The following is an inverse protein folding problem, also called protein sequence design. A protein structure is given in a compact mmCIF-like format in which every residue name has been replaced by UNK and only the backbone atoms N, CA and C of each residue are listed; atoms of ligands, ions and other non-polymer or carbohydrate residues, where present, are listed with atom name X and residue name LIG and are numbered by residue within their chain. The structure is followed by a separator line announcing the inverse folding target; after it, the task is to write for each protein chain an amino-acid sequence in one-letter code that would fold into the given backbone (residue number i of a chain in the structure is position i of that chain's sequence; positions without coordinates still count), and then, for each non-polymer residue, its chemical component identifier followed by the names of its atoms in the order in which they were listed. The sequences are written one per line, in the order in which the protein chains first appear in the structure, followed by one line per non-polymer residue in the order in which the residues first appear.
data_IF_639455557132
#
_entry.id   IF_639455557132
#
_cell.length_a   1.000
_cell.length_b   1.000
_cell.length_c   1.000
_cell.angle_alpha   90.00
_cell.angle_beta   90.00
_cell.angle_gamma   90.00
#
_symmetry.space_group_name_H-M   'P 1'
#
loop_
_entity.id
_entity.type
_entity.pdbx_description
1 polymer ?
#
# COMPACT_ATOMS: atom_id res chain seq x y z
N UNK A 1 17.21 -7.19 17.08
CA UNK A 1 16.63 -6.56 15.49
C UNK A 1 15.93 -4.80 15.35
N UNK A 2 17.40 -4.20 14.80
CA UNK A 2 17.31 -3.07 14.77
C UNK A 2 15.82 -2.27 14.36
N UNK A 3 15.51 -1.38 15.43
CA UNK A 3 13.72 -0.89 15.54
C UNK A 3 13.68 -0.20 14.20
N UNK A 4 14.63 0.25 13.38
CA UNK A 4 13.91 0.50 11.47
C UNK A 4 13.21 -0.50 11.27
N UNK A 5 13.34 -1.68 11.57
CA UNK A 5 12.44 -2.48 10.46
C UNK A 5 10.88 -2.65 11.15
N UNK A 6 10.77 -2.25 12.51
CA UNK A 6 9.21 -2.83 12.77
C UNK A 6 8.20 -1.64 12.60
N UNK A 7 8.28 -0.26 12.18
CA UNK A 7 7.62 0.63 11.74
C UNK A 7 6.89 0.36 10.73
N UNK A 8 5.67 0.55 10.43
CA UNK A 8 4.71 0.81 9.21
C UNK A 8 5.12 1.90 8.56
N UNK A 9 5.76 1.47 7.04
CA UNK A 9 5.73 2.63 5.52
C UNK A 9 4.85 2.86 4.92
N UNK A 10 5.12 4.26 4.98
CA UNK A 10 4.00 4.40 3.89
C UNK A 10 4.39 4.92 2.51
N UNK A 11 3.77 5.17 1.36
CA UNK A 11 4.52 6.25 0.39
C UNK A 11 3.68 6.65 -1.25
N UNK A 12 3.28 7.55 -2.25
CA UNK A 12 2.98 7.87 -3.19
C UNK A 12 3.62 6.13 -3.76
N UNK A 13 2.66 5.56 -4.50
CA UNK A 13 3.37 4.31 -5.18
C UNK A 13 3.24 4.76 -6.95
N UNK A 14 2.54 5.63 -7.11
CA UNK A 14 2.45 6.18 -8.71
C UNK A 14 2.98 7.30 -9.08
N UNK A 15 3.60 7.85 -10.35
CA UNK A 15 4.75 8.62 -10.71
C UNK A 15 3.43 9.54 -10.70
N UNK A 16 4.46 11.20 -9.93
CA UNK A 16 4.46 12.17 -9.71
C UNK A 16 3.55 13.04 -10.90
N UNK A 17 2.13 13.60 -10.45
CA UNK A 17 1.38 14.00 -11.84
C UNK A 17 -0.01 14.04 -11.74
N UNK A 18 -0.96 14.49 -12.79
CA UNK A 18 -1.98 14.15 -12.73
C UNK A 18 -2.45 13.41 -13.88
N UNK A 19 -3.79 12.60 -13.01
CA UNK A 19 -4.28 11.01 -13.88
C UNK A 19 -5.17 10.78 -13.23
N UNK A 20 -5.70 9.81 -13.43
CA UNK A 20 -6.64 8.83 -13.29
C UNK A 20 -6.79 8.31 -11.70
N UNK A 21 -5.97 7.45 -11.59
CA UNK A 21 -5.78 6.72 -10.32
C UNK A 21 -4.47 7.37 -9.80
N UNK A 22 -4.15 7.61 -8.45
CA UNK A 22 -3.01 7.38 -7.71
C UNK A 22 -2.61 6.82 -6.54
N UNK A 23 -1.90 6.29 -6.30
CA UNK A 23 -2.10 4.76 -4.64
C UNK A 23 -1.10 5.72 -3.65
N UNK A 24 -1.90 5.38 -2.40
CA UNK A 24 -1.09 5.57 -1.59
C UNK A 24 -0.65 4.21 -1.26
N UNK A 25 0.43 3.73 -0.71
CA UNK A 25 0.98 2.08 -0.15
C UNK A 25 1.55 2.25 0.97
N UNK A 26 0.78 1.48 1.96
CA UNK A 26 1.54 1.27 3.22
C UNK A 26 1.83 -0.12 3.71
N UNK A 27 3.32 -0.47 3.93
CA UNK A 27 3.13 -1.76 4.50
C UNK A 27 4.14 -1.81 6.47
N UNK A 28 3.75 -3.09 6.86
CA UNK A 28 4.13 -3.26 8.25
C UNK A 28 2.85 -3.50 8.99
N UNK A 29 3.18 -4.06 10.19
CA UNK A 29 2.18 -4.20 11.49
C UNK A 29 0.79 -3.99 11.41
N UNK A 30 0.78 -2.34 11.42
CA UNK A 30 -0.09 -1.08 11.84
C UNK A 30 -0.79 -0.59 10.53
N UNK A 31 -0.59 -1.68 9.19
CA UNK A 31 -1.40 -1.13 7.99
C UNK A 31 -2.59 -1.29 7.97
N UNK A 32 -3.16 -2.36 8.73
CA UNK A 32 -4.99 -2.56 8.48
C UNK A 32 -5.44 -1.80 9.17
N UNK A 33 -4.82 -1.49 10.58
CA UNK A 33 -5.09 -0.32 11.43
C UNK A 33 -5.19 0.36 11.18
N UNK A 34 -4.22 1.78 10.64
CA UNK A 34 -4.15 2.65 10.33
C UNK A 34 -5.36 2.55 9.03
N UNK A 35 -5.33 1.83 7.88
CA UNK A 35 -6.50 1.75 7.07
C UNK A 35 -7.78 1.87 7.97
N UNK A 36 -7.94 0.51 8.78
CA UNK A 36 -9.39 0.40 10.12
C UNK A 36 -10.21 1.92 10.11
N UNK A 37 -8.96 2.40 10.70
CA UNK A 37 -8.75 3.63 11.24
C UNK A 37 -9.35 5.49 10.53
N UNK A 38 -8.92 5.45 9.28
CA UNK A 38 -9.13 6.29 8.23
C UNK A 38 -10.46 5.83 7.02
N UNK A 39 -10.39 4.60 6.61
CA UNK A 39 -11.58 4.14 6.06
C UNK A 39 -13.08 4.25 6.65
N UNK A 40 -13.72 4.77 5.43
CA UNK A 40 -15.18 4.38 5.79
C UNK A 40 -15.62 3.60 4.32
N UNK A 41 -16.52 2.74 4.46
CA UNK A 41 -16.85 1.51 3.56
C UNK A 41 -18.42 2.07 3.18
N UNK A 42 -18.26 1.97 1.71
CA UNK A 42 -19.94 2.59 1.27
C UNK A 42 -20.41 1.25 1.25
N UNK A 43 -21.79 1.97 1.27
CA UNK A 43 -22.89 0.42 0.87
C UNK A 43 -23.02 -0.73 2.31
N UNK A 44 -22.18 -0.44 3.51
CA UNK A 44 -22.61 -0.83 4.39
C UNK A 44 -24.32 -0.53 5.19
N UNK A 45 -25.42 -1.33 5.27
CA UNK A 45 -26.68 -0.74 5.28
C UNK A 45 -26.25 -0.92 6.80
N UNK A 46 -26.15 0.25 7.52
CA UNK A 46 -26.62 0.36 9.37
C UNK A 46 -27.70 -0.18 9.68
N UNK A 47 -28.28 -1.20 9.17
CA UNK A 47 -29.18 -2.00 9.62
C UNK A 47 -28.87 -3.35 10.57
N UNK A 48 -29.20 -2.56 11.98
CA UNK A 48 -28.71 -2.75 12.91
C UNK A 48 -28.61 -2.35 13.80
N UNK A 49 -29.31 -1.07 14.58
CA UNK A 49 -29.65 -1.11 16.08
C UNK A 49 -28.02 -1.68 16.95
N UNK A 50 -27.62 -0.21 17.00
CA UNK A 50 -26.83 -0.06 17.99
C UNK A 50 -26.39 1.53 18.03
N UNK A 51 -27.15 2.49 18.66
CA UNK A 51 -25.76 3.47 19.46
C UNK A 51 -25.02 3.26 20.20
N UNK A 52 -24.03 2.99 19.82
CA UNK A 52 -23.15 2.70 20.99
C UNK A 52 -21.84 2.86 20.28
N UNK A 53 -21.12 3.92 20.70
CA UNK A 53 -20.17 4.33 20.05
C UNK A 53 -18.81 3.23 20.41
N UNK A 54 -18.68 2.52 19.31
CA UNK A 54 -17.68 2.40 18.96
C UNK A 54 -17.62 1.39 17.28
N UNK A 55 -17.05 2.07 16.61
CA UNK A 55 -17.04 1.77 15.39
C UNK A 55 -15.95 0.12 15.57
N UNK A 56 -16.66 -0.93 15.39
CA UNK A 56 -16.21 -2.23 15.56
C UNK A 56 -14.87 -2.13 14.41
N UNK A 57 -13.97 -2.89 14.53
CA UNK A 57 -12.92 -3.26 13.47
C UNK A 57 -13.74 -3.48 11.92
N UNK A 58 -14.00 -3.16 10.70
CA UNK A 58 -14.38 -3.95 9.05
C UNK A 58 -13.96 -5.52 9.02
N UNK A 59 -13.91 -6.03 9.34
CA UNK A 59 -13.18 -7.14 8.73
C UNK A 59 -12.71 -6.70 7.76
N UNK A 60 -11.42 -6.67 7.23
CA UNK A 60 -10.81 -6.58 5.78
C UNK A 60 -10.56 -7.88 5.23
N UNK A 61 -10.80 -8.53 4.48
CA UNK A 61 -10.16 -9.73 3.98
C UNK A 61 -8.91 -9.74 3.17
N UNK A 62 -8.03 -10.64 3.63
CA UNK A 62 -7.14 -10.34 2.25
C UNK A 62 -7.49 -10.36 0.81
N UNK A 63 -7.02 -9.78 -0.55
CA UNK A 63 -6.78 -9.63 -1.47
C UNK A 63 -8.22 -9.70 -1.84
N UNK A 64 -9.09 -8.57 -1.49
CA UNK A 64 -10.36 -8.01 -1.59
C UNK A 64 -10.41 -6.29 -1.43
N UNK A 65 -11.03 -5.79 -2.86
CA UNK A 65 -11.01 -4.38 -3.21
C UNK A 65 -12.66 -3.92 -2.55
N UNK A 66 -12.38 -2.46 -1.67
CA UNK A 66 -13.61 -1.83 -0.49
C UNK A 66 -13.59 -0.74 -1.32
N UNK A 67 -14.94 -0.17 -1.55
CA UNK A 67 -15.75 0.75 -1.95
C UNK A 67 -15.57 1.82 -0.80
N UNK A 68 -15.22 3.09 -1.02
CA UNK A 68 -15.39 3.85 0.18
C UNK A 68 -14.76 4.77 0.20
N UNK A 69 -14.60 5.97 1.35
CA UNK A 69 -13.89 6.88 1.73
C UNK A 69 -12.85 7.21 2.52
N UNK A 70 -11.96 7.95 2.30
CA UNK A 70 -10.77 8.23 3.05
C UNK A 70 -11.39 9.45 4.12
N UNK A 71 -11.65 9.27 5.36
CA UNK A 71 -11.82 10.04 6.44
C UNK A 71 -11.33 10.64 7.65
N UNK A 72 -10.91 11.96 7.14
CA UNK A 72 -9.65 12.24 8.70
C UNK A 72 -10.59 11.57 9.88
N UNK A 73 -10.34 11.32 11.05
CA UNK A 73 -11.29 10.84 12.23
C UNK A 73 -11.19 12.45 13.04
N UNK A 74 -10.04 13.47 12.86
CA UNK A 74 -9.65 14.12 14.21
C UNK A 74 -10.74 15.34 13.37
N UNK A 75 -10.86 15.61 12.16
CA UNK A 75 -11.72 17.13 11.43
C UNK A 75 -12.97 16.16 10.85
N UNK A 76 -12.93 14.96 10.92
CA UNK A 76 -14.14 14.63 10.00
C UNK A 76 -13.78 15.27 8.57
N UNK A 77 -13.33 15.81 7.96
CA UNK A 77 -13.47 16.04 6.55
C UNK A 77 -13.27 14.72 5.73
N UNK A 78 -13.90 14.49 4.82
CA UNK A 78 -14.08 13.55 3.33
C UNK A 78 -12.63 14.27 2.65
N UNK A 79 -11.73 13.25 2.87
CA UNK A 79 -10.69 13.60 1.81
C UNK A 79 -10.68 12.93 0.33
N UNK A 80 -10.90 12.12 -0.15
CA UNK A 80 -11.40 11.08 -1.08
C UNK A 80 -12.20 10.47 -0.87
N UNK A 81 -13.32 9.62 -2.36
CA UNK A 81 -13.78 8.69 -2.85
C UNK A 81 -12.59 7.47 -2.76
N UNK A 82 -12.49 6.37 -2.43
CA UNK A 82 -11.40 5.66 -2.96
C UNK A 82 -12.04 3.80 -2.91
N UNK A 83 -10.71 3.36 -3.97
CA UNK A 83 -11.14 1.88 -4.02
C UNK A 83 -9.51 1.55 -2.71
N UNK A 84 -10.06 0.45 -1.41
CA UNK A 84 -8.91 0.33 -0.63
C UNK A 84 -8.71 -1.55 -0.87
N UNK A 85 -7.17 -1.79 -1.04
CA UNK A 85 -7.12 -2.82 -1.07
C UNK A 85 -6.16 -3.55 0.24
N UNK A 86 -6.33 -4.23 1.08
CA UNK A 86 -5.75 -5.10 1.73
C UNK A 86 -4.96 -6.33 1.24
N UNK A 87 -3.53 -6.70 1.21
CA UNK A 87 -3.01 -7.61 1.48
C UNK A 87 -2.45 -8.12 2.90
N UNK A 88 -2.85 -9.26 3.38
CA UNK A 88 -2.33 -9.79 5.17
C UNK A 88 -0.81 -10.59 4.50
N UNK A 89 0.24 -10.45 5.09
CA UNK A 89 1.03 -11.22 5.22
C UNK A 89 1.20 -12.72 5.52
N UNK A 90 1.45 -13.56 5.10
CA UNK A 90 2.66 -13.33 4.15
C UNK A 90 2.55 -12.59 2.51
N UNK A 91 1.17 -13.15 2.15
CA UNK A 91 0.81 -13.17 0.81
C UNK A 91 0.22 -11.70 0.34
N UNK A 92 1.68 -11.03 0.28
CA UNK A 92 2.26 -9.79 0.05
C UNK A 92 3.43 -8.83 -0.51
N UNK A 93 3.31 -8.14 -1.42
CA UNK A 93 5.00 -7.50 -1.93
C UNK A 93 6.04 -7.69 -0.96
N UNK A 94 5.72 -7.51 -0.08
CA UNK A 94 6.55 -6.95 1.38
C UNK A 94 6.58 -8.27 2.31
N UNK A 95 5.74 -9.35 2.23
CA UNK A 95 5.53 -10.24 3.11
C UNK A 95 4.98 -10.18 4.16
N UNK A 96 4.64 -8.44 4.49
CA UNK A 96 3.83 -7.98 5.91
C UNK A 96 2.77 -7.61 5.44
N UNK A 97 1.62 -7.08 6.40
CA UNK A 97 0.54 -6.31 5.88
C UNK A 97 0.81 -4.83 5.02
N UNK A 98 0.15 -5.30 3.66
CA UNK A 98 -0.19 -3.96 2.89
C UNK A 98 -1.58 -3.38 2.76
N UNK A 99 -1.53 -2.44 2.93
CA UNK A 99 -2.90 -1.58 2.19
C UNK A 99 -2.48 -0.65 1.19
N UNK A 100 -3.05 -0.66 0.13
CA UNK A 100 -3.55 0.27 -1.00
C UNK A 100 -4.66 0.88 -1.36
N UNK A 101 -4.52 1.90 -0.86
CA UNK A 101 -5.35 3.24 -1.03
C UNK A 101 -5.56 3.71 -2.84
N UNK A 102 -6.50 3.46 -3.48
CA UNK A 102 -6.53 3.84 -4.56
C UNK A 102 -7.31 5.41 -5.14
N UNK A 103 -6.83 6.32 -5.09
CA UNK A 103 -7.43 7.75 -4.75
C UNK A 103 -7.28 8.30 -6.33
N UNK A 104 -8.15 9.42 -6.49
CA UNK A 104 -7.99 10.32 -7.43
C UNK A 104 -6.77 11.02 -7.86
N UNK A 105 -6.13 11.18 -8.41
CA UNK A 105 -4.48 10.91 -8.85
C UNK A 105 -4.35 12.56 -8.60
N UNK A 106 -4.62 13.06 -8.05
CA UNK A 106 -4.27 14.76 -7.62
C UNK A 106 -3.47 14.83 -6.71
N UNK A 107 -1.95 15.84 -6.83
CA UNK A 107 -1.25 15.83 -5.84
C UNK A 107 -1.59 16.46 -4.27
N UNK A 108 -2.66 16.65 -4.63
CA UNK A 108 -3.37 17.63 -3.12
C UNK A 108 -3.92 16.45 -2.41
N UNK A 109 -4.42 15.97 -3.38
CA UNK A 109 -5.09 14.74 -2.34
C UNK A 109 -4.37 13.28 -1.69
N UNK A 110 -3.36 12.85 -3.05
CA UNK A 110 -2.41 12.13 -2.72
C UNK A 110 -1.77 12.15 -1.48
N UNK A 111 -1.21 13.70 -1.81
CA UNK A 111 -0.30 14.57 -0.52
C UNK A 111 -1.54 14.10 1.18
N UNK A 112 -2.62 14.51 0.92
CA UNK A 112 -3.44 14.91 2.03
C UNK A 112 -3.74 13.32 2.86
N UNK A 113 -3.93 12.57 1.83
CA UNK A 113 -4.04 11.10 2.06
C UNK A 113 -2.34 10.58 3.00
N UNK A 114 -1.60 10.50 2.11
CA UNK A 114 0.27 10.11 2.94
C UNK A 114 0.11 11.00 4.35
N UNK A 115 -0.38 12.30 4.65
CA UNK A 115 0.09 13.04 5.74
C UNK A 115 -0.33 12.70 6.75
N UNK A 116 -2.06 12.12 6.00
CA UNK A 116 -3.15 11.40 7.23
C UNK A 116 -2.35 10.16 7.66
N UNK A 117 -1.94 9.72 7.04
CA UNK A 117 -1.52 7.59 7.56
C UNK A 117 -0.34 8.27 8.30
N UNK A 118 0.52 9.02 7.80
CA UNK A 118 1.95 9.41 8.57
C UNK A 118 1.06 9.97 9.97
N UNK A 119 0.22 10.78 9.91
CA UNK A 119 -0.37 10.89 11.72
C UNK A 119 -0.76 10.12 12.12
N UNK A 120 -1.50 8.77 11.72
CA UNK A 120 -1.60 7.84 12.39
C UNK A 120 -0.87 6.90 12.59
N UNK A 121 0.44 7.49 12.44
CA UNK A 121 1.86 6.29 12.63
C UNK A 121 2.60 5.86 11.89
N UNK A 122 2.06 5.76 10.70
CA UNK A 122 3.04 4.76 9.85
C UNK A 122 3.79 6.09 9.57
N UNK A 123 5.45 6.00 9.24
CA UNK A 123 6.76 6.74 8.31
C UNK A 123 6.61 7.16 6.90
N UNK A 124 7.42 7.97 6.25
CA UNK A 124 8.05 7.93 5.23
C UNK A 124 8.49 6.78 4.79
N UNK A 125 8.38 6.21 3.82
CA UNK A 125 9.35 5.05 3.24
C UNK A 125 10.51 5.85 2.67
N UNK A 126 11.51 5.25 3.13
CA UNK A 126 13.00 5.10 2.18
C UNK A 126 12.70 4.89 0.81
N UNK A 127 14.00 5.51 -0.48
CA UNK A 127 14.02 4.70 -1.44
C UNK A 127 14.30 3.15 -1.57
N UNK A 128 13.41 2.54 -2.41
CA UNK A 128 13.23 1.27 -2.32
C UNK A 128 13.14 0.48 -1.49
N UNK A 129 12.85 1.22 -0.48
CA UNK A 129 12.72 0.22 0.71
C UNK A 129 11.59 -0.82 0.87
N UNK A 130 10.14 -0.53 0.05
CA UNK A 130 9.36 -1.51 -0.32
C UNK A 130 10.28 -2.91 -0.69
N UNK A 131 11.06 -2.81 -1.66
CA UNK A 131 11.20 -4.09 -2.59
C UNK A 131 12.56 -4.48 -1.80
N UNK A 132 13.52 -3.74 -1.07
CA UNK A 132 14.08 -4.18 0.44
C UNK A 132 13.58 -5.05 1.21
N UNK A 133 12.17 -4.63 1.35
CA UNK A 133 11.78 -5.56 2.36
C UNK A 133 11.20 -6.64 1.88
N UNK A 134 10.88 -6.51 0.66
CA UNK A 134 10.44 -8.36 -0.08
C UNK A 134 11.76 -9.00 0.02
N UNK A 135 12.89 -8.19 -0.12
CA UNK A 135 14.48 -9.32 -0.18
C UNK A 135 14.18 -9.52 1.05
N UNK A 136 14.18 -8.47 2.03
CA UNK A 136 14.30 -9.56 3.66
C UNK A 136 14.26 -10.57 4.43
N UNK A 137 12.71 -10.29 3.59
CA UNK A 137 11.56 -11.29 4.04
C UNK A 137 11.75 -12.39 3.60
N UNK A 138 12.53 -12.60 2.43
CA UNK A 138 12.67 -14.04 1.07
C UNK A 138 11.77 -14.41 0.50
N UNK A 139 10.56 -13.20 0.10
CA UNK A 139 10.17 -13.19 -1.52
C UNK A 139 11.05 -12.82 -2.36
N UNK A 140 11.79 -12.41 -2.72
CA UNK A 140 12.87 -12.24 -3.58
C UNK A 140 13.68 -12.47 -3.33
N UNK A 141 15.56 -12.93 -3.83
CA UNK A 141 16.50 -12.66 -3.96
C UNK A 141 16.88 -11.35 -4.72
N UNK A 142 18.78 -11.24 -4.38
CA UNK A 142 19.06 -9.52 -4.68
C UNK A 142 18.92 -9.22 -5.95
N UNK A 143 18.88 -10.62 -6.87
CA UNK A 143 19.12 -10.24 -8.25
C UNK A 143 18.06 -9.85 -9.18
N UNK A 144 16.77 -10.75 -8.54
CA UNK A 144 15.21 -10.25 -8.29
C UNK A 144 15.20 -8.74 -7.91
N UNK A 145 15.48 -8.37 -7.06
CA UNK A 145 15.13 -6.88 -6.35
C UNK A 145 15.90 -6.15 -7.35
N UNK A 146 17.08 -6.24 -8.51
CA UNK A 146 17.80 -5.27 -9.18
C UNK A 146 16.95 -5.38 -10.24
N UNK A 147 16.15 -6.77 -10.93
CA UNK A 147 15.24 -6.24 -11.99
C UNK A 147 13.84 -6.03 -11.57
N UNK A 148 13.59 -5.41 -10.47
CA UNK A 148 12.42 -4.82 -10.33
C UNK A 148 12.72 -3.06 -10.84
N UNK A 149 13.97 -2.90 -10.79
CA UNK A 149 14.49 -1.52 -11.53
C UNK A 149 14.41 -1.31 -12.51
N UNK A 150 15.10 -1.90 -13.17
CA UNK A 150 15.25 -2.62 -14.38
C UNK A 150 14.33 -2.29 -15.39
N UNK A 151 12.95 -2.88 -15.16
CA UNK A 151 11.70 -3.36 -15.36
C UNK A 151 11.20 -1.79 -15.45
N UNK A 152 11.15 -1.29 -14.45
CA UNK A 152 11.05 0.59 -14.12
C UNK A 152 11.20 1.16 -15.28
N UNK A 153 12.73 1.16 -15.39
CA UNK A 153 13.58 1.79 -16.19
C UNK A 153 13.59 1.51 -17.33
N UNK A 154 12.99 0.39 -18.24
CA UNK A 154 13.03 -0.47 -19.51
C UNK A 154 12.71 0.99 -20.32
N UNK A 155 13.62 1.47 -21.33
CA UNK A 155 13.75 2.25 -22.39
C UNK A 155 13.55 0.97 -23.86
N UNK A 156 13.65 -0.04 -24.18
CA UNK A 156 13.45 -0.96 -25.02
C UNK A 156 12.38 -2.55 -24.58
N UNK A 157 11.82 -2.86 -25.66
CA UNK A 157 11.37 -4.14 -25.49
C UNK A 157 12.23 -5.68 -24.75
N UNK A 158 12.90 -5.09 -25.38
CA UNK A 158 14.19 -6.19 -25.04
C UNK A 158 14.77 -6.03 -23.78
N UNK A 159 15.10 -4.99 -23.37
CA UNK A 159 15.58 -4.98 -22.08
C UNK A 159 14.39 -5.23 -21.04
N UNK A 160 12.79 -5.15 -21.35
CA UNK A 160 11.94 -4.92 -20.96
C UNK A 160 12.16 -6.96 -20.43
N UNK A 161 12.06 -7.76 -21.99
CA UNK A 161 12.29 -8.93 -21.59
C UNK A 161 12.94 -9.64 -20.40
N UNK A 162 14.33 -9.09 -20.58
CA UNK A 162 15.29 -9.50 -20.01
C UNK A 162 15.37 -9.51 -18.74
N UNK A 163 14.71 -7.93 -18.23
CA UNK A 163 14.66 -7.92 -16.75
C UNK A 163 13.17 -8.75 -16.11
N UNK A 164 12.52 -8.84 -17.30
CA UNK A 164 10.94 -9.75 -16.62
C UNK A 164 11.45 -11.15 -16.74
N UNK A 165 12.46 -11.47 -17.36
CA UNK A 165 13.21 -13.23 -17.59
C UNK A 165 14.20 -12.81 -15.75
N UNK A 166 14.73 -12.35 -15.53
CA UNK A 166 15.37 -11.95 -14.73
C UNK A 166 14.60 -12.19 -13.24
N UNK A 167 13.28 -11.39 -12.82
CA UNK A 167 12.22 -11.03 -12.09
C UNK A 167 11.70 -12.66 -11.56
N UNK A 168 11.34 -13.12 -12.64
CA UNK A 168 10.92 -14.91 -12.65
C UNK A 168 11.66 -15.80 -12.13
N UNK A 169 13.23 -15.55 -12.12
CA UNK A 169 14.05 -16.71 -11.42
C UNK A 169 14.61 -17.29 -12.41
N UNK A 170 14.65 -17.13 -13.99
CA UNK A 170 14.97 -17.81 -14.60
C UNK A 170 16.72 -17.74 -15.16
N UNK A 171 17.19 -16.92 -14.75
CA UNK A 171 18.67 -16.22 -14.68
C UNK A 171 19.50 -17.19 -13.62
N UNK A 172 18.27 -18.08 -12.69
CA UNK A 172 19.15 -18.97 -12.08
C UNK A 172 19.22 -20.19 -12.08
N UNK A 173 18.92 -20.92 -13.40
CA UNK A 173 18.87 -22.21 -13.66
C UNK A 173 20.02 -22.61 -15.01
N UNK A 174 21.00 -21.68 -15.01
CA UNK A 174 22.17 -21.82 -15.57
C UNK A 174 23.79 -22.14 -14.41
#
# INVERSE_FOLDING_TARGET
MSMLYTSTIAAIATPLGRGGIGIVKLSGKNSVMIAETIFKRSGQSTSRTKKTERVAPIPLDSHHLYYGHIIDPDSKKNLDEVLLTVMLAPNSYTREDIVEINAHSGPVVLRAILDLVIKMGARLAAPGEFTKRAYLNGRIDLTQAEAVIDIINAKTIKSLELATAQIKGELKQE
#
